data_IF_029744560313
#
_entry.id   IF_029744560313
#
_cell.length_a   1.000
_cell.length_b   1.000
_cell.length_c   1.000
_cell.angle_alpha   90.00
_cell.angle_beta   90.00
_cell.angle_gamma   90.00
#
_symmetry.space_group_name_H-M   'P 1'
#
loop_
_entity.id
_entity.type
_entity.pdbx_description
1 polymer ?
#
# COMPACT_ATOMS: atom_id res chain seq x y z
N UNK A 1 7.48 -46.91 22.49
CA UNK A 1 6.76 -46.86 21.31
C UNK A 1 7.23 -45.03 21.07
N UNK A 2 7.96 -44.39 20.82
CA UNK A 2 8.26 -42.88 20.54
C UNK A 2 8.78 -43.08 19.06
N UNK A 3 8.34 -42.33 18.16
CA UNK A 3 8.62 -42.46 17.03
C UNK A 3 7.85 -41.74 15.89
N UNK A 4 6.52 -41.49 16.31
CA UNK A 4 5.79 -40.66 15.47
C UNK A 4 5.71 -38.89 14.90
N UNK A 5 6.41 -38.46 15.93
CA UNK A 5 6.53 -36.78 16.10
C UNK A 5 7.36 -36.05 15.01
N UNK A 6 8.81 -36.56 14.81
CA UNK A 6 9.97 -36.57 13.97
C UNK A 6 9.47 -36.51 13.08
N UNK A 7 8.54 -37.45 12.33
CA UNK A 7 8.65 -37.47 10.57
C UNK A 7 8.03 -36.37 10.00
N UNK A 8 6.72 -35.68 11.12
CA UNK A 8 5.84 -34.69 10.62
C UNK A 8 6.66 -33.48 10.58
N UNK A 9 7.98 -32.86 11.36
CA UNK A 9 8.36 -31.99 11.36
C UNK A 9 9.54 -31.66 10.27
N UNK A 10 9.93 -33.16 9.88
CA UNK A 10 11.12 -33.14 8.70
C UNK A 10 10.83 -32.29 7.37
N UNK A 11 9.36 -32.82 7.18
CA UNK A 11 8.27 -32.44 6.13
C UNK A 11 8.01 -30.93 6.47
N UNK A 12 7.98 -30.24 6.97
CA UNK A 12 7.89 -28.49 6.86
C UNK A 12 9.26 -28.06 6.20
N UNK A 13 10.00 -28.70 6.60
CA UNK A 13 11.72 -27.98 5.95
C UNK A 13 12.20 -28.17 4.49
N UNK A 14 11.45 -29.21 3.91
CA UNK A 14 11.89 -30.20 2.83
C UNK A 14 11.33 -29.52 1.38
N UNK A 15 10.05 -29.04 1.10
CA UNK A 15 9.59 -28.20 0.03
C UNK A 15 9.53 -26.57 0.25
N UNK A 16 10.70 -25.73 -0.14
CA UNK A 16 10.39 -24.41 -0.62
C UNK A 16 9.61 -24.25 -1.34
N UNK A 17 8.60 -24.44 -1.11
CA UNK A 17 7.44 -24.49 -2.19
C UNK A 17 7.21 -22.82 -2.34
N UNK A 18 7.24 -22.05 -3.83
CA UNK A 18 7.09 -20.71 -3.81
C UNK A 18 5.82 -20.45 -3.05
N UNK A 19 6.28 -18.74 -2.63
CA UNK A 19 4.73 -18.07 -1.39
C UNK A 19 3.24 -18.35 -2.45
N UNK A 20 3.25 -18.20 -3.42
CA UNK A 20 2.19 -18.21 -4.03
C UNK A 20 2.07 -19.76 -4.80
N UNK A 21 1.55 -20.57 -4.19
CA UNK A 21 1.24 -22.09 -5.08
C UNK A 21 -0.64 -22.52 -4.43
N UNK A 22 -1.16 -22.80 -5.11
CA UNK A 22 -2.37 -23.52 -5.45
C UNK A 22 -2.56 -24.81 -5.87
N UNK A 23 -2.71 -25.68 -5.09
CA UNK A 23 -3.01 -27.19 -5.16
C UNK A 23 -1.20 -27.94 -5.63
N UNK A 24 -0.46 -27.36 -5.23
CA UNK A 24 1.21 -27.78 -5.59
C UNK A 24 1.59 -26.81 -7.25
N UNK A 25 0.48 -26.18 -7.47
CA UNK A 25 0.78 -25.68 -9.21
C UNK A 25 1.00 -23.93 -8.71
N UNK A 26 1.82 -23.32 -9.68
CA UNK A 26 2.36 -22.34 -9.56
C UNK A 26 1.15 -20.93 -9.46
N UNK A 27 0.49 -19.96 -8.64
CA UNK A 27 -0.23 -19.42 -8.80
C UNK A 27 0.09 -18.03 -10.19
N UNK A 28 -1.00 -18.37 -11.54
CA UNK A 28 -1.09 -17.34 -12.75
C UNK A 28 -1.34 -16.46 -12.19
N UNK A 29 -0.86 -15.11 -12.53
CA UNK A 29 -0.80 -13.65 -12.05
C UNK A 29 -2.74 -13.29 -12.36
N UNK A 30 -3.08 -14.13 -13.55
CA UNK A 30 -4.42 -13.39 -14.04
C UNK A 30 -5.39 -13.73 -13.03
N UNK A 31 -5.25 -14.96 -12.94
CA UNK A 31 -6.29 -15.96 -11.83
C UNK A 31 -6.08 -14.97 -10.36
N UNK A 32 -4.96 -14.77 -9.68
CA UNK A 32 -4.91 -13.58 -8.78
C UNK A 32 -5.79 -12.38 -8.44
N UNK A 33 -5.34 -11.81 -9.78
CA UNK A 33 -6.22 -10.43 -9.99
C UNK A 33 -7.42 -10.62 -10.21
N UNK A 34 -8.18 -11.95 -11.12
CA UNK A 34 -9.60 -12.35 -10.66
C UNK A 34 -10.22 -12.50 -9.98
N UNK A 35 -9.23 -13.63 -8.89
CA UNK A 35 -10.00 -13.59 -7.26
C UNK A 35 -9.87 -12.22 -6.31
N UNK A 36 -8.96 -11.28 -6.62
CA UNK A 36 -8.76 -10.56 -5.99
C UNK A 36 -10.04 -9.40 -6.26
N UNK A 37 -10.68 -9.35 -7.17
CA UNK A 37 -11.44 -8.47 -7.51
C UNK A 37 -12.70 -9.06 -7.45
N UNK A 38 -12.99 -10.54 -7.35
CA UNK A 38 -14.23 -10.94 -6.76
C UNK A 38 -14.53 -10.60 -5.49
N UNK A 39 -12.59 -11.01 -4.45
CA UNK A 39 -13.45 -10.37 -3.05
C UNK A 39 -13.65 -9.37 -3.07
N UNK A 40 -13.33 -8.45 -3.68
CA UNK A 40 -13.65 -6.72 -3.71
C UNK A 40 -14.68 -6.46 -3.63
N UNK A 41 -15.07 -7.41 -4.90
CA UNK A 41 -16.76 -6.96 -5.49
C UNK A 41 -18.46 -7.32 -4.74
N UNK A 42 -17.62 -8.29 -3.62
CA UNK A 42 -18.66 -9.23 -2.84
C UNK A 42 -18.47 -7.65 -1.26
N UNK A 43 -17.52 -7.14 -1.35
CA UNK A 43 -17.69 -6.28 0.05
C UNK A 43 -17.93 -5.25 -0.50
N UNK A 44 -18.50 -4.70 -1.64
CA UNK A 44 -18.83 -3.25 -2.45
C UNK A 44 -18.05 -2.57 -3.13
N UNK A 45 -16.77 -3.20 -3.20
CA UNK A 45 -15.84 -2.48 -3.86
C UNK A 45 -14.77 -2.73 -5.26
N UNK A 46 -15.72 -3.69 -5.62
CA UNK A 46 -15.26 -4.09 -7.37
C UNK A 46 -14.72 -3.06 -8.11
N UNK A 47 -14.81 -1.79 -8.35
CA UNK A 47 -13.92 -1.19 -9.19
C UNK A 47 -12.17 -0.86 -8.43
N UNK A 48 -12.20 -1.46 -7.58
CA UNK A 48 -11.03 -1.70 -6.55
C UNK A 48 -10.08 -2.55 -7.34
N UNK A 49 -8.87 -2.35 -7.86
CA UNK A 49 -7.75 -3.40 -8.39
C UNK A 49 -6.16 -2.88 -7.36
N UNK A 50 -5.74 -4.40 -7.24
CA UNK A 50 -4.32 -4.25 -6.74
C UNK A 50 -3.81 -3.22 -6.76
N UNK A 51 -3.57 -2.64 -7.74
CA UNK A 51 -2.90 -1.13 -8.00
C UNK A 51 -3.66 -0.05 -7.63
N UNK A 52 -5.20 0.22 -6.97
CA UNK A 52 -5.51 1.16 -6.06
C UNK A 52 -5.34 0.63 -5.09
N UNK A 53 -5.33 -0.56 -4.73
CA UNK A 53 -5.00 -1.08 -3.13
C UNK A 53 -3.95 -0.41 -2.40
N UNK A 54 -2.74 -0.54 -3.40
CA UNK A 54 -1.11 0.11 -3.43
C UNK A 54 -1.37 1.36 -3.57
N UNK A 55 -2.16 1.85 -3.61
CA UNK A 55 -2.67 3.26 -3.83
C UNK A 55 -2.62 4.16 -2.58
N UNK A 56 -3.57 3.46 -2.06
CA UNK A 56 -4.56 3.35 -1.19
C UNK A 56 -3.77 3.44 0.55
N UNK A 57 -2.65 2.41 0.27
CA UNK A 57 -1.59 2.10 1.58
C UNK A 57 -0.57 3.22 1.56
N UNK A 58 -0.03 3.52 0.69
CA UNK A 58 1.20 4.28 0.32
C UNK A 58 0.15 5.90 0.52
N UNK A 59 -0.94 6.09 0.51
CA UNK A 59 -1.59 7.30 0.90
C UNK A 59 -1.55 7.40 2.81
N UNK A 60 -1.92 6.31 2.97
CA UNK A 60 -1.98 5.85 4.70
C UNK A 60 -1.13 6.05 4.97
N UNK A 61 -0.11 5.63 4.59
CA UNK A 61 1.38 5.77 4.89
C UNK A 61 1.67 7.21 4.95
N UNK A 62 1.64 8.37 4.75
CA UNK A 62 1.74 9.42 4.41
C UNK A 62 1.03 10.26 5.60
N UNK A 63 -0.04 9.73 5.39
CA UNK A 63 -1.52 10.50 5.97
C UNK A 63 -0.31 10.20 7.91
N UNK A 64 0.19 8.83 8.07
CA UNK A 64 0.50 8.45 9.26
C UNK A 64 1.72 9.75 9.71
N UNK A 65 2.32 10.35 8.42
CA UNK A 65 3.24 11.09 8.65
C UNK A 65 4.57 10.48 8.36
N UNK A 66 4.48 9.08 7.70
CA UNK A 66 5.97 8.63 7.78
C UNK A 66 6.97 8.86 6.57
N UNK A 67 8.17 8.93 6.93
CA UNK A 67 9.00 9.43 6.01
C UNK A 67 9.01 8.83 4.57
N UNK A 68 9.26 9.88 3.72
CA UNK A 68 8.81 9.83 2.08
C UNK A 68 10.07 7.51 1.93
N UNK A 69 11.40 8.09 2.44
CA UNK A 69 11.93 7.21 2.34
C UNK A 69 11.44 5.96 2.72
N UNK A 70 10.69 5.61 4.22
CA UNK A 70 10.33 4.62 4.48
C UNK A 70 9.08 4.25 3.65
N UNK A 71 8.06 5.34 3.01
CA UNK A 71 6.88 4.66 2.04
C UNK A 71 7.71 3.77 0.85
N UNK A 72 8.49 4.93 0.46
CA UNK A 72 9.06 4.26 -0.97
C UNK A 72 10.06 2.80 -1.07
N UNK A 73 10.81 2.53 0.61
CA UNK A 73 11.23 1.44 0.90
C UNK A 73 10.09 0.32 0.89
N UNK A 74 8.96 0.47 1.56
CA UNK A 74 7.53 -0.50 1.73
C UNK A 74 7.24 -0.62 0.13
N UNK A 75 7.14 0.47 -0.94
CA UNK A 75 6.75 0.18 -1.74
C UNK A 75 7.68 -0.32 -2.67
N UNK A 76 8.74 -0.37 -2.57
CA UNK A 76 10.33 -0.64 -3.58
C UNK A 76 10.28 0.07 -4.80
N UNK A 77 10.02 1.56 -4.62
CA UNK A 77 9.83 2.72 -5.87
C UNK A 77 11.36 3.65 -5.07
N UNK A 78 11.45 4.69 -6.16
CA UNK A 78 12.93 5.34 -5.57
C UNK A 78 12.00 6.57 -4.79
N UNK A 79 12.40 7.11 -3.72
CA UNK A 79 11.89 8.18 -2.85
C UNK A 79 11.31 9.62 -4.03
N UNK A 80 11.58 9.57 -5.21
CA UNK A 80 11.24 10.62 -6.64
C UNK A 80 9.72 10.04 -6.78
N UNK A 81 9.08 8.88 -7.01
CA UNK A 81 8.41 8.25 -7.37
C UNK A 81 7.26 8.62 -5.92
N UNK A 82 7.77 8.37 -4.87
CA UNK A 82 7.04 8.21 -3.86
C UNK A 82 6.87 9.65 -3.99
N UNK A 83 7.60 10.45 -3.84
CA UNK A 83 7.08 11.83 -3.40
C UNK A 83 6.00 12.67 -4.53
N UNK A 84 6.38 12.34 -5.74
CA UNK A 84 5.18 12.92 -7.11
C UNK A 84 4.25 12.13 -7.03
N UNK A 85 3.90 10.68 -6.65
CA UNK A 85 2.47 10.13 -6.90
C UNK A 85 1.75 9.72 -5.66
N UNK A 86 2.44 9.54 -4.54
CA UNK A 86 1.88 9.45 -3.21
C UNK A 86 1.63 10.52 -1.98
N UNK A 87 2.57 11.77 -1.96
CA UNK A 87 2.29 12.78 -1.11
C UNK A 87 1.20 13.59 -1.62
N UNK A 88 0.81 14.15 -0.21
CA UNK A 88 -0.60 14.70 -0.68
C UNK A 88 -0.22 15.87 -0.23
N UNK A 89 -0.75 16.90 -1.15
CA UNK A 89 -0.67 18.47 -1.04
C UNK A 89 -0.70 18.76 0.52
N UNK A 90 -0.02 19.49 1.29
CA UNK A 90 -0.76 19.85 3.12
C UNK A 90 -0.43 21.30 2.82
N UNK A 91 -1.53 22.45 3.48
CA UNK A 91 -0.84 23.52 3.91
C UNK A 91 0.35 23.27 4.91
N UNK A 92 1.73 23.63 4.40
CA UNK A 92 2.69 22.92 5.52
C UNK A 92 3.09 24.14 6.74
N UNK A 93 2.26 25.24 6.68
CA UNK A 93 1.98 25.66 7.34
C UNK A 93 0.86 26.53 8.12
N UNK A 94 -0.09 26.37 8.85
CA UNK A 94 -1.33 27.75 8.45
C UNK A 94 -0.94 28.90 8.84
N UNK A 95 -0.10 29.25 9.79
CA UNK A 95 0.45 30.30 10.16
C UNK A 95 1.04 31.19 9.02
N UNK A 96 1.85 30.22 8.24
CA UNK A 96 2.62 30.96 6.82
C UNK A 96 1.06 31.26 5.93
N UNK A 97 -0.14 30.23 6.02
CA UNK A 97 -1.04 30.49 5.08
C UNK A 97 -1.95 31.44 5.52
N UNK A 98 -1.63 31.91 6.71
CA UNK A 98 -2.99 32.92 7.20
C UNK A 98 -2.22 34.28 7.09
N UNK A 99 -0.64 34.60 7.20
CA UNK A 99 0.43 35.55 6.98
C UNK A 99 0.20 35.53 5.21
N UNK A 100 0.24 34.77 4.82
CA UNK A 100 -0.29 35.54 2.91
C UNK A 100 -1.34 35.97 2.85
N UNK A 101 -2.51 35.15 3.45
CA UNK A 101 -3.87 35.83 3.25
C UNK A 101 -4.31 36.77 3.47
N UNK A 102 -3.38 37.39 4.32
CA UNK A 102 -3.48 38.62 5.57
C UNK A 102 -2.65 39.45 4.07
N UNK A 103 -1.72 39.36 3.32
CA UNK A 103 -1.16 39.99 2.76
C UNK A 103 -2.13 40.61 1.22
N UNK A 104 -3.41 39.89 1.16
CA UNK A 104 -4.31 40.35 0.28
C UNK A 104 -5.62 41.08 0.58
N UNK A 105 -5.80 41.15 1.52
CA UNK A 105 -6.96 41.71 2.48
C UNK A 105 -7.18 43.06 2.66
N UNK A 106 -6.18 44.02 2.00
CA UNK A 106 -6.39 45.21 2.31
C UNK A 106 -6.80 46.07 1.10
N UNK A 107 -7.95 45.45 0.31
CA UNK A 107 -8.35 46.42 -1.57
C UNK A 107 -9.71 45.89 -1.53
N UNK A 108 -10.50 45.45 -0.79
CA UNK A 108 -12.22 45.30 -1.29
C UNK A 108 -12.94 46.31 -0.29
N UNK A 109 -12.65 47.39 -0.77
CA UNK A 109 -14.01 48.82 0.15
C UNK A 109 -13.82 49.93 -1.12
N UNK A 110 -14.32 49.78 -2.29
CA UNK A 110 -14.55 51.28 -2.80
C UNK A 110 -16.16 51.25 -3.58
#
# INVERSE_FOLDING_TARGET
MVGADAAAAEACLGRRSPVLEWNGEWLDPSNVVQRIQEAFAEVGYGWVTSHVFRKTVASVLDEAGLPLSAIADQLGNTQKVADKHYRKRRVANEASAAALEGMFGEGAGA
#
